data_IF_228450814286
#
_entry.id   IF_228450814286
#
_cell.length_a   1.000
_cell.length_b   1.000
_cell.length_c   1.000
_cell.angle_alpha   90.00
_cell.angle_beta   90.00
_cell.angle_gamma   90.00
#
_symmetry.space_group_name_H-M   'P 1'
#
loop_
_entity.id
_entity.type
_entity.pdbx_description
1 polymer ?
#
# COMPACT_ATOMS: atom_id res chain seq x y z
N UNK A 1 15.89 72.20 5.43
CA UNK A 1 16.80 71.12 5.56
C UNK A 1 16.37 69.90 5.19
N UNK A 2 16.94 69.02 4.20
CA UNK A 2 17.71 68.46 3.65
C UNK A 2 17.68 67.04 4.38
N UNK A 3 17.76 66.31 3.38
CA UNK A 3 17.96 64.54 3.43
C UNK A 3 19.24 64.29 3.78
N UNK A 4 19.82 63.38 4.29
CA UNK A 4 19.59 61.83 4.05
C UNK A 4 19.62 60.72 4.76
N UNK A 5 19.98 59.53 4.72
CA UNK A 5 21.09 58.89 4.22
C UNK A 5 20.41 57.71 4.11
N UNK A 6 20.68 57.30 3.09
CA UNK A 6 22.05 55.79 2.28
C UNK A 6 21.49 54.48 2.39
N UNK A 7 21.00 53.70 1.57
CA UNK A 7 21.95 53.17 0.64
C UNK A 7 21.96 51.42 1.51
N UNK A 8 21.46 50.53 0.56
CA UNK A 8 21.64 49.60 -0.33
C UNK A 8 22.42 48.53 0.46
N UNK A 9 22.50 47.54 0.64
CA UNK A 9 22.98 45.98 1.11
C UNK A 9 22.11 45.39 1.76
N UNK A 10 21.50 44.12 1.90
CA UNK A 10 21.67 43.39 0.62
C UNK A 10 21.18 41.85 1.10
N UNK A 11 20.69 40.78 -0.55
CA UNK A 11 20.37 39.40 0.20
C UNK A 11 19.42 38.80 0.28
N UNK A 12 18.94 38.22 -0.50
CA UNK A 12 18.05 37.11 -0.19
C UNK A 12 16.33 36.79 -0.76
N UNK A 13 16.06 37.22 -1.84
CA UNK A 13 14.84 36.00 -2.81
C UNK A 13 13.85 36.23 -2.59
N UNK A 14 13.16 36.45 -3.03
CA UNK A 14 11.45 36.26 -3.32
C UNK A 14 11.23 34.85 -3.34
N UNK A 15 10.23 34.51 -2.95
CA UNK A 15 9.12 33.33 -2.72
C UNK A 15 8.85 33.27 -4.22
N UNK A 16 8.44 31.81 -4.96
CA UNK A 16 7.60 31.80 -5.91
C UNK A 16 6.25 32.49 -6.10
N UNK A 17 5.61 32.95 -7.80
CA UNK A 17 4.24 32.48 -7.97
C UNK A 17 4.90 32.45 -9.78
N UNK A 18 4.05 31.23 -10.34
CA UNK A 18 3.62 31.87 -11.18
C UNK A 18 3.71 32.20 -12.63
N UNK A 19 4.05 31.21 -13.94
CA UNK A 19 3.19 30.64 -15.06
C UNK A 19 4.63 31.36 -16.01
N UNK A 20 5.03 30.39 -17.38
CA UNK A 20 4.72 30.42 -18.45
C UNK A 20 4.80 29.32 -19.20
N UNK A 21 4.11 28.57 -19.75
CA UNK A 21 3.61 27.47 -20.93
C UNK A 21 4.72 26.85 -21.66
N UNK A 22 4.73 25.81 -22.67
CA UNK A 22 5.32 25.30 -23.29
C UNK A 22 5.07 23.45 -23.08
N UNK A 23 4.41 22.43 -23.54
CA UNK A 23 4.70 21.99 -24.56
C UNK A 23 5.48 21.22 -24.35
N UNK A 24 5.74 19.60 -23.83
CA UNK A 24 6.31 18.76 -24.10
C UNK A 24 5.31 17.56 -23.89
N UNK A 25 5.27 16.66 -24.95
CA UNK A 25 4.59 15.27 -25.35
C UNK A 25 5.38 14.46 -25.02
N UNK A 26 5.47 14.21 -23.52
CA UNK A 26 5.89 12.95 -22.81
C UNK A 26 4.55 11.91 -22.37
N UNK A 27 4.46 11.82 -23.84
CA UNK A 27 3.70 10.08 -23.92
C UNK A 27 4.09 9.29 -22.85
N UNK A 28 4.76 9.23 -21.81
CA UNK A 28 4.89 8.61 -20.64
C UNK A 28 4.43 6.64 -20.61
N UNK A 29 4.61 6.37 -21.80
CA UNK A 29 3.99 5.13 -22.10
C UNK A 29 5.24 4.32 -21.02
N UNK A 30 4.25 3.93 -19.94
CA UNK A 30 4.92 2.81 -19.09
C UNK A 30 4.48 1.58 -19.40
N UNK A 31 5.14 0.82 -19.71
CA UNK A 31 4.63 -0.51 -20.46
C UNK A 31 4.51 -1.42 -19.12
N UNK A 32 4.12 -1.01 -17.21
CA UNK A 32 4.61 -1.49 -16.51
C UNK A 32 3.46 -2.33 -15.84
N UNK A 33 1.90 -2.13 -16.34
CA UNK A 33 0.56 -2.05 -15.59
C UNK A 33 -0.10 -3.29 -16.59
N UNK A 34 0.49 -3.42 -17.41
CA UNK A 34 -0.53 -5.12 -17.90
C UNK A 34 -0.18 -6.05 -17.53
N UNK A 35 0.85 -6.09 -16.57
CA UNK A 35 1.11 -7.70 -15.65
C UNK A 35 0.41 -7.79 -14.81
N UNK A 36 -0.09 -6.62 -14.14
CA UNK A 36 -1.09 -6.83 -12.95
C UNK A 36 -2.70 -6.87 -13.48
N UNK A 37 -2.94 -7.57 -14.69
CA UNK A 37 -4.43 -6.95 -15.22
C UNK A 37 -5.37 -9.30 -14.72
N UNK A 38 -3.99 -9.92 -14.30
CA UNK A 38 -4.70 -10.91 -13.90
C UNK A 38 -4.89 -11.86 -12.25
N UNK A 39 -4.37 -10.88 -11.65
CA UNK A 39 -4.89 -11.61 -10.26
C UNK A 39 -6.06 -11.03 -9.29
N UNK A 40 -6.41 -11.98 -9.34
CA UNK A 40 -8.25 -12.08 -8.41
C UNK A 40 -7.93 -10.69 -7.22
N UNK A 41 -8.57 -9.92 -7.29
CA UNK A 41 -8.21 -8.35 -6.65
C UNK A 41 -9.24 -8.02 -5.75
N UNK A 42 -9.29 -9.52 -5.09
CA UNK A 42 -11.06 -9.65 -4.14
C UNK A 42 -10.78 -11.35 -3.26
N UNK A 43 -11.93 -11.32 -2.21
CA UNK A 43 -11.43 -12.18 -1.45
C UNK A 43 -11.50 -13.72 -2.09
N UNK A 44 -10.97 -14.55 -1.80
CA UNK A 44 -10.79 -16.01 -2.46
C UNK A 44 -10.96 -17.11 -1.32
N UNK A 45 -11.59 -17.89 -1.39
CA UNK A 45 -11.99 -19.35 -1.47
C UNK A 45 -10.18 -20.26 -1.54
N UNK A 46 -9.38 -20.65 -0.46
CA UNK A 46 -8.40 -21.44 -0.57
C UNK A 46 -9.16 -22.81 0.30
N UNK A 47 -8.55 -23.92 -0.29
CA UNK A 47 -8.46 -25.28 0.90
C UNK A 47 -7.06 -25.68 1.06
N UNK A 48 -6.87 -25.87 2.12
CA UNK A 48 -5.40 -26.41 2.18
C UNK A 48 -5.29 -27.84 3.58
N UNK A 49 -4.65 -28.74 3.10
CA UNK A 49 -5.02 -29.48 3.72
C UNK A 49 -3.60 -30.30 4.41
N UNK A 50 -3.61 -30.40 5.38
CA UNK A 50 -2.36 -30.53 6.43
C UNK A 50 -1.72 -31.52 5.91
N UNK A 51 -0.49 -31.51 6.17
CA UNK A 51 1.04 -32.11 5.45
C UNK A 51 1.65 -32.17 7.40
N UNK A 52 2.47 -32.96 6.95
CA UNK A 52 3.28 -33.40 8.00
C UNK A 52 4.02 -32.42 8.98
N UNK A 53 4.58 -31.00 8.17
CA UNK A 53 4.90 -30.00 8.56
C UNK A 53 3.68 -29.10 9.12
N UNK A 54 2.53 -29.49 9.55
CA UNK A 54 0.99 -28.73 9.33
C UNK A 54 0.05 -28.03 8.04
N UNK A 55 -0.08 -26.59 8.36
CA UNK A 55 -0.68 -25.99 7.34
C UNK A 55 0.64 -24.89 6.42
N UNK A 56 1.58 -24.37 7.37
CA UNK A 56 2.69 -24.16 6.65
C UNK A 56 2.59 -22.25 6.59
N UNK A 57 1.82 -22.08 7.37
CA UNK A 57 1.82 -20.21 7.41
C UNK A 57 1.42 -20.28 8.86
N UNK A 58 1.96 -18.45 9.40
CA UNK A 58 1.61 -17.96 10.35
C UNK A 58 0.45 -17.15 10.38
N UNK A 59 -0.24 -17.31 11.46
CA UNK A 59 -1.38 -15.91 11.53
C UNK A 59 -1.07 -15.40 13.14
N UNK A 60 -1.20 -13.73 12.58
CA UNK A 60 -0.94 -13.10 13.64
C UNK A 60 -1.99 -11.88 13.46
N UNK A 61 -3.03 -11.23 14.32
CA UNK A 61 -3.57 -10.39 14.59
C UNK A 61 -3.84 -10.36 15.71
N UNK A 62 -5.43 -9.43 16.13
CA UNK A 62 -5.94 -9.21 17.58
C UNK A 62 -6.99 -10.21 17.54
N UNK A 63 -6.66 -10.70 18.90
CA UNK A 63 -7.69 -12.05 18.98
C UNK A 63 -8.72 -11.76 19.84
N UNK A 64 -8.60 -10.19 20.04
CA UNK A 64 -10.63 -9.73 21.20
C UNK A 64 -11.18 -9.37 19.87
N UNK A 65 -12.83 -9.90 20.60
CA UNK A 65 -13.72 -9.62 19.63
C UNK A 65 -13.79 -8.21 19.75
N UNK A 66 -14.08 -7.94 18.42
CA UNK A 66 -14.77 -6.14 17.95
C UNK A 66 -13.71 -4.89 18.21
N UNK A 67 -13.58 -4.11 18.12
CA UNK A 67 -12.63 -3.07 17.85
C UNK A 67 -12.83 -1.93 17.03
N UNK A 68 -12.47 -0.83 16.84
CA UNK A 68 -12.42 0.02 15.84
C UNK A 68 -12.67 -0.76 14.75
N UNK A 69 -13.75 -0.73 13.59
CA UNK A 69 -14.50 -0.85 12.18
C UNK A 69 -13.23 -0.06 11.18
N UNK A 70 -12.84 -0.82 10.69
CA UNK A 70 -11.58 -0.64 9.52
C UNK A 70 -12.19 -0.67 8.02
N UNK A 71 -12.35 0.92 7.49
CA UNK A 71 -13.04 0.67 5.67
C UNK A 71 -11.75 -0.47 4.90
N UNK A 72 -12.14 -1.09 4.39
CA UNK A 72 -11.24 -2.17 3.39
C UNK A 72 -11.96 -1.97 2.45
N UNK A 73 -11.42 -1.44 1.26
CA UNK A 73 -12.10 -1.50 0.00
C UNK A 73 -12.99 -0.71 -0.55
N UNK A 74 -13.70 0.43 0.83
CA UNK A 74 -14.68 0.87 0.66
C UNK A 74 -16.00 -0.05 1.82
N UNK A 75 -15.19 -0.86 2.20
CA UNK A 75 -16.53 -2.09 3.30
C UNK A 75 -15.78 -1.57 4.63
N UNK A 76 -16.48 -1.67 5.64
CA UNK A 76 -16.31 -1.36 7.11
C UNK A 76 -15.93 -2.90 7.68
N UNK A 77 -14.77 -3.51 8.02
CA UNK A 77 -14.40 -4.61 8.37
C UNK A 77 -14.24 -4.72 10.22
N UNK A 78 -14.50 -5.22 11.11
CA UNK A 78 -13.59 -5.33 12.26
C UNK A 78 -12.12 -5.67 11.67
N UNK A 79 -11.17 -5.60 13.27
CA UNK A 79 -9.85 -6.18 13.17
C UNK A 79 -10.10 -7.13 12.94
N UNK A 80 -9.20 -7.92 11.26
CA UNK A 80 -9.31 -8.91 11.08
C UNK A 80 -7.56 -9.37 11.23
N UNK A 81 -8.04 -10.89 11.20
CA UNK A 81 -6.67 -11.21 11.69
C UNK A 81 -5.57 -11.66 9.91
N UNK A 82 -4.19 -11.10 9.96
CA UNK A 82 -3.10 -11.88 8.50
C UNK A 82 -2.78 -12.79 8.99
N UNK A 83 -2.08 -13.09 8.09
CA UNK A 83 -1.06 -14.44 7.34
C UNK A 83 0.50 -13.90 7.52
N UNK A 84 0.84 -13.65 8.38
CA UNK A 84 2.11 -13.08 8.82
C UNK A 84 3.64 -13.57 8.38
N UNK A 85 3.31 -15.19 7.88
CA UNK A 85 4.49 -15.92 7.23
C UNK A 85 4.00 -16.99 6.43
N UNK A 86 4.33 -17.07 5.61
CA UNK A 86 4.28 -18.95 4.61
C UNK A 86 5.44 -19.43 4.72
N UNK A 87 5.48 -21.01 4.74
CA UNK A 87 6.69 -21.43 4.62
C UNK A 87 6.90 -21.97 3.37
N UNK A 88 7.93 -21.46 2.28
CA UNK A 88 8.28 -22.03 1.50
C UNK A 88 8.36 -23.31 1.13
N UNK A 89 7.41 -23.35 -0.35
CA UNK A 89 7.53 -25.04 -0.96
C UNK A 89 6.30 -26.38 0.19
N UNK A 90 5.64 -24.74 1.00
CA UNK A 90 4.65 -25.88 2.47
C UNK A 90 3.07 -25.66 1.56
N UNK A 91 2.35 -26.69 2.22
CA UNK A 91 1.30 -26.45 1.76
C UNK A 91 0.46 -25.28 1.61
N UNK A 92 0.14 -23.89 2.36
CA UNK A 92 -0.32 -22.67 2.22
C UNK A 92 0.50 -21.91 0.74
N UNK A 93 1.50 -22.09 0.54
CA UNK A 93 2.14 -21.66 -0.84
C UNK A 93 1.28 -22.07 -1.54
N UNK A 94 1.45 -23.59 -1.84
CA UNK A 94 1.02 -24.27 -2.89
C UNK A 94 -0.52 -23.98 -2.85
N UNK A 95 -1.49 -23.62 -1.88
CA UNK A 95 -2.67 -23.40 -2.38
C UNK A 95 -2.84 -22.14 -2.41
N UNK A 96 -1.84 -21.29 -2.24
CA UNK A 96 -1.94 -20.03 -3.14
C UNK A 96 -2.16 -19.05 -2.10
N UNK A 97 -1.95 -19.26 -0.72
CA UNK A 97 -1.49 -18.53 0.41
C UNK A 97 -0.51 -17.76 0.00
N UNK A 98 -0.42 -15.80 0.89
CA UNK A 98 0.41 -15.42 0.76
C UNK A 98 0.59 -14.27 2.34
N UNK A 99 2.09 -13.89 2.22
CA UNK A 99 2.44 -13.40 3.36
C UNK A 99 1.25 -11.70 2.93
N UNK A 100 0.21 -11.46 4.04
CA UNK A 100 -0.33 -9.84 4.80
C UNK A 100 -1.69 -10.82 3.99
N UNK A 101 -1.50 -12.19 3.60
CA UNK A 101 -3.73 -12.08 2.93
C UNK A 101 -4.30 -12.09 4.46
N UNK A 102 -5.39 -11.27 4.76
CA UNK A 102 -6.30 -11.29 5.60
C UNK A 102 -7.50 -12.53 5.63
N UNK A 103 -7.78 -13.16 6.67
CA UNK A 103 -8.94 -13.85 6.97
C UNK A 103 -10.21 -13.43 7.30
N UNK A 104 -10.71 -13.85 6.34
CA UNK A 104 -12.33 -13.38 6.70
C UNK A 104 -13.06 -14.37 7.48
N UNK A 105 -12.67 -15.52 6.94
CA UNK A 105 -13.45 -16.62 7.28
C UNK A 105 -12.55 -17.56 7.03
N UNK A 106 -12.99 -19.02 8.27
CA UNK A 106 -12.34 -20.11 8.24
C UNK A 106 -13.64 -21.39 8.22
#
# INVERSE_FOLDING_TARGET
MYCPSQSRYGSMMPYFTGFVNMADSESDTSPQNDLIKGLPTGPRVVTIYKTETGFGFNVRGQVSEGGQLRSINGELYAPLQHVSAVLDGGAAEKAGIRKGDRILEV
#
